data_IF_686043951866
#
_entry.id   IF_686043951866
#
_cell.length_a   1.000
_cell.length_b   1.000
_cell.length_c   1.000
_cell.angle_alpha   90.00
_cell.angle_beta   90.00
_cell.angle_gamma   90.00
#
_symmetry.space_group_name_H-M   'P 1'
#
loop_
_entity.id
_entity.type
_entity.pdbx_description
1 polymer ?
#
# COMPACT_ATOMS: atom_id res chain seq x y z
N UNK A 1 13.47 -12.67 -21.08
CA UNK A 1 12.03 -12.54 -21.67
C UNK A 1 10.89 -11.82 -20.88
N UNK A 2 9.95 -11.33 -21.21
CA UNK A 2 9.49 -10.04 -20.78
C UNK A 2 8.29 -10.62 -19.80
N UNK A 3 8.43 -9.98 -18.58
CA UNK A 3 7.22 -10.83 -17.67
C UNK A 3 5.73 -9.84 -17.58
N UNK A 4 5.14 -10.25 -17.19
CA UNK A 4 3.62 -10.12 -17.38
C UNK A 4 2.55 -10.44 -15.83
N UNK A 5 2.29 -9.26 -15.38
CA UNK A 5 1.77 -9.44 -13.89
C UNK A 5 0.74 -9.24 -13.68
N UNK A 6 0.06 -10.38 -12.72
CA UNK A 6 -1.53 -10.49 -12.40
C UNK A 6 -2.19 -9.34 -11.42
N UNK A 7 -2.38 -8.33 -10.72
CA UNK A 7 -2.62 -7.85 -9.91
C UNK A 7 -4.26 -7.99 -9.33
N UNK A 8 -4.44 -8.21 -8.63
CA UNK A 8 -5.58 -7.96 -7.60
C UNK A 8 -5.96 -6.74 -6.86
N UNK A 9 -6.59 -5.82 -7.17
CA UNK A 9 -6.55 -4.86 -6.26
C UNK A 9 -8.23 -4.35 -5.75
N UNK A 10 -8.52 -4.30 -4.52
CA UNK A 10 -9.93 -4.35 -4.04
C UNK A 10 -9.58 -3.21 -3.47
N UNK A 11 -11.00 -2.40 -4.47
CA UNK A 11 -11.33 -0.89 -4.63
C UNK A 11 -12.61 -0.88 -3.22
N UNK A 12 -12.04 0.16 -2.04
CA UNK A 12 -13.30 0.46 -1.27
C UNK A 12 -13.63 1.38 -2.01
N UNK A 13 -14.68 2.21 -1.17
CA UNK A 13 -15.59 3.27 -1.01
C UNK A 13 -14.89 4.78 -0.76
N UNK A 14 -13.58 5.01 -0.46
CA UNK A 14 -12.98 6.38 0.11
C UNK A 14 -11.75 6.09 -1.12
N UNK A 15 -11.38 5.23 -1.68
CA UNK A 15 -10.21 5.42 -2.76
C UNK A 15 -10.99 6.22 -4.07
N UNK A 16 -10.13 7.79 -4.07
CA UNK A 16 -10.17 9.07 -5.19
C UNK A 16 -9.49 8.24 -6.28
N UNK A 17 -8.24 8.03 -6.20
CA UNK A 17 -7.55 7.52 -7.39
C UNK A 17 -6.86 6.35 -7.15
N UNK A 18 -6.12 6.13 -8.44
CA UNK A 18 -5.17 5.01 -8.33
C UNK A 18 -4.22 5.23 -9.38
N UNK A 19 -2.86 4.79 -9.64
CA UNK A 19 -2.12 4.76 -10.72
C UNK A 19 -1.21 3.70 -10.74
N UNK A 20 -1.48 3.29 -11.99
CA UNK A 20 -0.14 2.05 -12.37
C UNK A 20 0.90 2.42 -13.45
N UNK A 21 1.98 2.09 -12.57
CA UNK A 21 3.69 2.55 -13.47
C UNK A 21 3.94 0.97 -13.62
N UNK A 22 4.37 0.81 -15.19
CA UNK A 22 4.88 -0.36 -15.28
C UNK A 22 6.43 0.40 -16.51
N UNK A 23 7.93 0.30 -16.06
CA UNK A 23 9.05 0.33 -16.46
C UNK A 23 9.23 -0.93 -17.59
N UNK A 24 9.78 -1.16 -18.43
CA UNK A 24 10.51 -1.93 -19.39
C UNK A 24 10.46 -1.82 -20.94
N UNK A 25 10.98 -2.73 -21.77
CA UNK A 25 10.95 -1.94 -23.59
C UNK A 25 9.31 -2.60 -23.63
N UNK A 26 8.85 -1.74 -24.22
CA UNK A 26 7.37 -1.48 -24.55
C UNK A 26 6.57 -2.09 -23.52
N UNK A 27 6.00 -1.23 -22.78
CA UNK A 27 5.34 -1.71 -21.61
C UNK A 27 3.80 -1.56 -21.72
N UNK A 28 2.84 -2.51 -21.47
CA UNK A 28 1.58 -2.70 -21.90
C UNK A 28 0.83 -2.66 -20.10
N UNK A 29 -0.03 -2.00 -20.18
CA UNK A 29 -1.24 -1.70 -18.91
C UNK A 29 -2.82 -2.06 -19.28
N UNK A 30 -3.41 -3.09 -19.18
CA UNK A 30 -4.87 -3.51 -19.28
C UNK A 30 -4.91 -3.48 -17.78
N UNK A 31 -6.36 -2.74 -17.53
CA UNK A 31 -6.94 -2.69 -16.42
C UNK A 31 -8.16 -2.98 -16.49
N UNK A 32 -9.35 -4.27 -16.06
CA UNK A 32 -10.34 -4.80 -16.20
C UNK A 32 -11.33 -4.01 -14.51
N UNK A 33 -12.11 -3.96 -14.90
CA UNK A 33 -13.30 -3.19 -13.58
C UNK A 33 -14.17 -4.18 -12.86
N UNK A 34 -14.87 -4.06 -11.95
CA UNK A 34 -15.28 -4.73 -10.98
C UNK A 34 -16.34 -5.94 -11.85
N UNK A 35 -16.72 -4.74 -12.81
CA UNK A 35 -17.89 -5.52 -13.73
C UNK A 35 -17.32 -6.67 -14.73
N UNK A 36 -15.81 -6.78 -14.65
CA UNK A 36 -15.02 -7.83 -15.44
C UNK A 36 -14.90 -7.24 -17.16
N UNK A 37 -15.18 -6.04 -17.24
CA UNK A 37 -14.88 -5.30 -18.40
C UNK A 37 -13.66 -4.47 -18.22
N UNK A 38 -13.34 -4.21 -19.43
CA UNK A 38 -12.25 -3.43 -19.72
C UNK A 38 -12.52 -2.24 -19.75
N UNK A 39 -11.33 -1.39 -18.92
CA UNK A 39 -11.95 -0.09 -18.37
C UNK A 39 -11.04 1.13 -19.18
N UNK A 40 -11.58 1.54 -20.24
CA UNK A 40 -10.63 2.48 -21.05
C UNK A 40 -10.49 4.11 -20.77
N UNK A 41 -11.42 4.11 -19.59
CA UNK A 41 -11.71 5.36 -18.86
C UNK A 41 -10.25 5.73 -18.32
N UNK A 42 -8.87 5.81 -18.74
CA UNK A 42 -7.98 5.83 -17.53
C UNK A 42 -7.13 7.12 -18.77
N UNK A 43 -6.68 7.88 -17.54
CA UNK A 43 -5.73 9.21 -17.91
C UNK A 43 -4.19 8.84 -17.83
N UNK A 44 -3.46 8.51 -19.21
CA UNK A 44 -2.46 8.70 -19.72
C UNK A 44 -1.42 9.77 -18.70
N UNK A 45 -0.78 9.29 -18.11
CA UNK A 45 0.14 9.97 -17.33
C UNK A 45 1.61 10.50 -18.34
N UNK A 46 1.98 9.56 -18.33
CA UNK A 46 3.53 8.94 -18.67
C UNK A 46 3.48 8.15 -20.29
N UNK A 47 3.68 7.87 -21.23
CA UNK A 47 3.66 7.20 -22.47
C UNK A 47 5.20 7.20 -23.39
N UNK A 48 5.83 6.30 -22.58
CA UNK A 48 7.30 6.57 -23.39
C UNK A 48 8.01 4.86 -23.41
N UNK A 49 8.86 4.71 -24.84
CA UNK A 49 8.86 3.05 -25.12
C UNK A 49 9.35 2.48 -24.13
N UNK A 50 10.25 3.11 -22.73
CA UNK A 50 10.22 2.01 -21.55
C UNK A 50 9.81 2.03 -20.06
N UNK A 51 8.96 2.93 -20.12
CA UNK A 51 7.83 3.45 -19.26
C UNK A 51 6.70 4.00 -19.41
N UNK A 52 5.31 3.58 -18.72
CA UNK A 52 3.98 3.48 -19.05
C UNK A 52 3.71 4.07 -17.86
N UNK A 53 2.60 4.91 -17.51
CA UNK A 53 1.61 5.48 -15.83
C UNK A 53 0.90 5.90 -16.58
N UNK A 54 -0.63 5.25 -16.11
CA UNK A 54 -1.82 5.51 -16.54
C UNK A 54 -2.28 5.60 -14.94
N UNK A 55 -3.53 6.65 -14.92
CA UNK A 55 -4.26 7.15 -13.64
C UNK A 55 -5.76 6.62 -14.17
N UNK A 56 -6.64 6.14 -12.72
CA UNK A 56 -8.04 6.17 -12.65
C UNK A 56 -8.65 6.87 -11.17
N UNK A 57 -9.12 8.00 -11.73
CA UNK A 57 -10.02 8.75 -10.98
C UNK A 57 -11.24 8.48 -10.60
N UNK A 58 -11.26 8.17 -9.69
CA UNK A 58 -13.28 8.05 -8.73
C UNK A 58 -13.28 6.37 -9.54
N UNK A 59 -12.84 5.64 -9.27
CA UNK A 59 -12.96 3.86 -9.35
C UNK A 59 -13.98 3.89 -8.66
N UNK A 60 -14.86 2.93 -8.64
CA UNK A 60 -16.13 2.24 -8.78
C UNK A 60 -15.58 1.35 -7.37
N UNK A 61 -16.50 0.72 -6.02
CA UNK A 61 -16.06 0.15 -5.11
C UNK A 61 -16.36 -1.42 -5.88
N UNK A 62 -14.91 -2.14 -5.42
CA UNK A 62 -15.12 -3.75 -5.97
C UNK A 62 -13.85 -4.14 -6.39
N UNK A 63 -13.64 -5.44 -6.83
CA UNK A 63 -12.35 -6.25 -7.24
C UNK A 63 -12.04 -5.61 -8.89
N UNK A 64 -10.71 -5.13 -8.87
CA UNK A 64 -10.24 -4.59 -10.19
C UNK A 64 -9.69 -5.85 -10.18
N UNK A 65 -8.83 -5.83 -12.01
CA UNK A 65 -7.75 -6.95 -12.37
C UNK A 65 -6.99 -6.15 -12.97
N UNK A 66 -5.55 -5.56 -13.32
CA UNK A 66 -4.85 -5.04 -13.86
C UNK A 66 -3.55 -6.05 -14.11
N UNK A 67 -3.35 -5.99 -15.46
CA UNK A 67 -2.68 -6.80 -15.97
C UNK A 67 -1.71 -5.92 -17.01
N UNK A 68 -0.46 -6.05 -16.56
CA UNK A 68 0.99 -5.40 -16.54
C UNK A 68 2.25 -5.70 -16.75
N UNK A 69 2.91 -5.20 -17.88
CA UNK A 69 3.75 -5.95 -18.12
C UNK A 69 4.65 -5.03 -19.42
N UNK A 70 6.17 -5.71 -19.55
CA UNK A 70 6.54 -5.31 -21.17
C UNK A 70 7.38 -6.59 -21.67
N UNK A 71 8.11 -6.32 -22.72
CA UNK A 71 8.79 -7.41 -23.46
C UNK A 71 10.48 -7.35 -23.10
N UNK A 72 10.53 -6.87 -21.81
CA UNK A 72 11.91 -7.12 -21.04
C UNK A 72 11.46 -7.52 -19.40
N UNK A 73 12.68 -7.38 -18.46
CA UNK A 73 12.65 -7.49 -17.59
C UNK A 73 11.87 -5.85 -16.98
N UNK A 74 10.84 -6.02 -16.22
CA UNK A 74 10.22 -4.78 -15.63
C UNK A 74 10.12 -4.84 -14.23
N UNK A 75 9.35 -3.78 -13.88
CA UNK A 75 9.14 -3.33 -12.60
C UNK A 75 7.37 -2.65 -12.85
N UNK A 76 6.47 -3.19 -11.96
CA UNK A 76 5.22 -3.09 -11.89
C UNK A 76 5.05 -2.04 -10.09
N UNK A 77 4.81 -0.98 -10.40
CA UNK A 77 4.03 -0.48 -9.29
C UNK A 77 2.71 -0.06 -8.99
N UNK A 78 1.45 0.28 -8.13
CA UNK A 78 0.51 0.22 -8.11
C UNK A 78 0.51 1.37 -7.03
N UNK A 79 -0.15 2.66 -7.04
CA UNK A 79 -0.40 3.58 -5.81
C UNK A 79 -1.68 4.13 -5.66
N UNK A 80 -2.30 4.08 -4.48
CA UNK A 80 -3.55 4.66 -4.72
C UNK A 80 -4.15 5.68 -3.49
N UNK A 81 -4.96 6.74 -3.77
CA UNK A 81 -4.97 8.11 -2.89
C UNK A 81 -6.28 7.55 -1.88
N UNK A 82 -6.04 7.69 -0.86
CA UNK A 82 -7.42 7.19 -0.40
C UNK A 82 -7.73 7.81 0.85
N UNK A 83 -8.43 8.31 1.22
CA UNK A 83 -8.49 9.13 2.67
C UNK A 83 -8.65 8.37 4.20
N UNK A 84 -8.58 6.85 4.09
CA UNK A 84 -7.92 5.87 5.13
C UNK A 84 -6.89 6.81 5.48
N UNK A 85 -6.18 7.47 6.79
CA UNK A 85 -5.05 7.46 7.17
C UNK A 85 -4.97 6.37 8.37
N UNK A 86 -3.30 5.90 8.47
CA UNK A 86 -2.95 5.07 9.53
C UNK A 86 -2.09 6.14 10.84
N UNK A 87 -2.91 6.11 11.55
CA UNK A 87 -2.06 6.48 12.69
C UNK A 87 -2.00 5.16 13.68
N UNK A 88 -0.55 5.90 14.52
CA UNK A 88 0.05 5.11 15.13
C UNK A 88 0.43 5.78 16.06
N UNK A 89 1.17 4.94 17.23
CA UNK A 89 1.84 5.00 18.53
C UNK A 89 2.22 4.53 19.50
N UNK A 90 2.95 4.52 20.47
CA UNK A 90 4.02 3.84 21.09
C UNK A 90 3.72 4.03 22.89
N UNK A 91 3.01 2.91 23.70
CA UNK A 91 2.57 2.84 25.22
C UNK A 91 3.39 1.32 25.75
N UNK A 92 3.97 1.87 27.23
CA UNK A 92 4.41 0.84 27.73
C UNK A 92 3.70 -0.63 28.28
N UNK A 93 2.46 -0.66 27.53
CA UNK A 93 0.95 -1.33 28.04
C UNK A 93 0.45 -1.41 27.13
N UNK A 94 -0.54 -2.50 26.87
CA UNK A 94 -1.78 -2.58 26.09
C UNK A 94 -2.73 -1.15 26.18
N UNK A 95 -3.15 -0.39 25.56
CA UNK A 95 -3.54 0.82 25.59
C UNK A 95 -4.96 1.06 25.80
N UNK A 96 -5.75 1.23 26.51
CA UNK A 96 -7.37 0.81 26.71
C UNK A 96 -8.05 2.01 25.41
N UNK A 97 -7.01 3.35 24.90
CA UNK A 97 -7.16 4.83 24.00
C UNK A 97 -6.42 4.32 23.24
N UNK A 98 -6.77 5.15 21.99
CA UNK A 98 -5.84 5.70 21.71
C UNK A 98 -5.51 6.81 21.94
N UNK A 99 -5.85 7.47 22.42
CA UNK A 99 -5.51 8.83 23.05
C UNK A 99 -5.03 8.65 23.91
N UNK A 100 -3.86 7.15 24.49
CA UNK A 100 -3.11 7.28 25.18
C UNK A 100 -1.57 7.38 24.73
N UNK A 101 -1.87 6.98 23.57
CA UNK A 101 -0.33 6.60 22.11
C UNK A 101 0.59 7.82 22.29
N UNK A 102 1.30 7.66 22.80
CA UNK A 102 2.58 8.19 22.32
C UNK A 102 3.30 8.42 20.76
N UNK A 103 4.11 9.33 20.29
CA UNK A 103 4.22 9.41 18.97
C UNK A 103 6.13 8.63 18.91
N UNK A 104 6.56 8.69 20.57
CA UNK A 104 7.82 8.42 20.38
C UNK A 104 7.42 7.14 21.71
N UNK A 105 8.49 5.85 21.37
CA UNK A 105 8.30 4.95 22.49
C UNK A 105 9.05 5.58 23.71
N UNK A 106 8.70 4.67 24.85
CA UNK A 106 9.21 5.23 25.97
C UNK A 106 10.54 4.29 26.04
N UNK A 107 11.65 5.51 26.62
CA UNK A 107 12.88 4.47 26.62
C UNK A 107 13.55 3.96 27.79
N UNK A 108 14.08 2.53 28.09
CA UNK A 108 14.24 1.53 28.55
C UNK A 108 13.53 0.65 28.90
N UNK A 109 12.53 0.95 28.32
CA UNK A 109 11.10 -0.22 28.96
C UNK A 109 10.06 -0.82 27.66
N UNK A 110 9.58 -2.19 27.46
CA UNK A 110 9.03 -2.40 26.39
C UNK A 110 8.16 -1.54 25.98
N UNK A 111 7.73 -1.69 24.85
CA UNK A 111 6.92 -0.34 24.04
C UNK A 111 5.84 -1.47 23.07
N UNK A 112 4.85 -0.96 23.18
CA UNK A 112 3.66 -1.76 22.38
C UNK A 112 3.27 -0.61 21.21
N UNK A 113 3.54 -1.30 20.09
CA UNK A 113 3.65 0.08 18.68
C UNK A 113 1.55 -0.66 18.94
N UNK A 114 1.26 0.59 18.79
CA UNK A 114 -0.40 0.46 18.07
C UNK A 114 -0.81 1.08 16.80
N UNK A 115 -0.84 0.47 15.73
CA UNK A 115 -1.64 1.13 14.31
C UNK A 115 -2.57 0.82 14.37
N UNK A 116 -3.83 2.25 13.97
CA UNK A 116 -5.06 1.65 14.08
C UNK A 116 -4.97 2.46 12.55
N UNK A 117 -6.17 2.39 11.74
CA UNK A 117 -6.94 2.92 10.12
C UNK A 117 -7.68 3.82 10.75
N UNK A 118 -8.30 5.03 10.31
CA UNK A 118 -9.32 5.83 10.08
C UNK A 118 -10.58 4.99 10.28
N UNK A 119 -10.57 4.14 9.24
CA UNK A 119 -12.07 3.21 9.12
C UNK A 119 -11.17 1.92 9.27
N UNK A 120 -11.50 1.44 10.23
CA UNK A 120 -10.90 -0.16 10.43
C UNK A 120 -11.83 -0.98 9.37
N UNK A 121 -12.94 -1.02 9.12
CA UNK A 121 -14.02 -1.75 7.93
C UNK A 121 -13.79 -1.61 7.01
N UNK A 122 -12.41 -0.80 6.64
CA UNK A 122 -11.77 -0.79 4.67
C UNK A 122 -10.60 -1.51 4.84
N UNK A 123 -10.16 -2.04 6.00
CA UNK A 123 -8.91 -2.42 6.18
C UNK A 123 -8.93 -3.64 6.60
N UNK A 124 -8.63 -4.51 5.89
CA UNK A 124 -8.84 -6.37 6.09
C UNK A 124 -7.53 -6.68 6.78
N UNK A 125 -6.21 -6.71 6.19
CA UNK A 125 -4.81 -7.00 6.78
C UNK A 125 -3.93 -5.91 6.60
N UNK A 126 -3.04 -5.96 7.78
CA UNK A 126 -1.79 -5.14 7.67
C UNK A 126 -0.67 -6.40 7.51
N UNK A 127 -0.30 -6.45 6.46
CA UNK A 127 0.44 -7.67 6.31
C UNK A 127 2.15 -7.24 6.23
N UNK A 128 2.51 -6.00 6.36
CA UNK A 128 3.97 -5.52 6.46
C UNK A 128 4.21 -4.30 7.42
N UNK A 129 5.04 -3.93 8.24
CA UNK A 129 4.72 -2.58 8.96
C UNK A 129 6.46 -2.32 8.95
N UNK A 130 6.89 -1.37 8.77
CA UNK A 130 8.40 -0.95 8.60
C UNK A 130 8.21 0.06 9.06
N UNK A 131 9.06 -0.09 10.65
CA UNK A 131 9.43 1.48 11.25
C UNK A 131 11.44 1.21 11.28
N UNK A 132 11.52 2.70 10.67
CA UNK A 132 12.92 3.33 10.56
C UNK A 132 13.39 4.18 12.13
N UNK A 133 14.85 4.02 12.06
CA UNK A 133 15.13 5.44 12.77
C UNK A 133 16.03 5.95 11.98
N UNK A 134 16.00 7.25 11.75
CA UNK A 134 17.05 8.29 11.48
C UNK A 134 17.90 8.21 11.63
N UNK A 135 18.33 7.69 12.75
CA UNK A 135 19.67 7.94 13.57
C UNK A 135 20.88 6.75 12.68
N UNK A 136 21.21 6.65 11.78
CA UNK A 136 22.18 5.96 11.24
C UNK A 136 23.82 5.99 11.46
N UNK A 137 24.22 6.63 12.49
CA UNK A 137 25.64 6.75 12.74
C UNK A 137 26.16 5.89 13.79
N UNK A 138 24.84 5.15 14.25
CA UNK A 138 25.92 3.82 15.33
C UNK A 138 25.33 2.86 15.20
N UNK A 139 26.86 2.08 15.06
CA UNK A 139 26.90 0.41 15.18
C UNK A 139 25.72 -0.12 16.09
N UNK A 140 25.15 -0.72 15.57
CA UNK A 140 23.99 -1.08 16.60
C UNK A 140 22.10 -1.24 16.39
N UNK A 141 22.36 -0.44 14.87
CA UNK A 141 20.64 -0.51 14.79
C UNK A 141 20.23 -2.33 14.86
N UNK A 142 19.64 -2.01 16.32
CA UNK A 142 18.26 -3.39 17.03
C UNK A 142 17.64 -3.05 15.71
N UNK A 143 17.48 -4.55 14.81
CA UNK A 143 15.63 -4.23 13.95
C UNK A 143 14.53 -5.20 15.32
N UNK A 144 13.67 -4.77 15.44
CA UNK A 144 12.71 -4.39 16.18
C UNK A 144 11.43 -5.77 15.14
N UNK A 145 11.77 -7.00 15.75
CA UNK A 145 11.13 -8.25 15.61
C UNK A 145 9.85 -8.30 16.13
N UNK A 146 8.95 -8.00 15.51
CA UNK A 146 7.17 -8.03 16.12
C UNK A 146 6.36 -9.35 14.92
N UNK A 147 5.38 -10.00 15.97
CA UNK A 147 4.39 -10.65 15.50
C UNK A 147 3.04 -10.36 16.04
N UNK A 148 2.32 -9.72 14.88
CA UNK A 148 1.41 -9.08 14.67
C UNK A 148 0.36 -10.38 14.45
N UNK A 149 -0.38 -10.98 15.58
CA UNK A 149 -1.45 -11.46 15.52
C UNK A 149 -2.91 -10.73 15.85
N UNK A 150 -3.17 -10.63 14.36
CA UNK A 150 -4.62 -10.36 14.24
C UNK A 150 -5.96 -11.38 14.54
N UNK A 151 -6.49 -11.19 15.44
CA UNK A 151 -7.82 -12.26 15.50
C UNK A 151 -8.74 -11.42 14.57
N UNK A 152 -9.66 -12.25 14.00
CA UNK A 152 -10.93 -12.30 13.47
C UNK A 152 -12.11 -12.12 14.43
N UNK A 153 -12.64 -10.66 14.24
CA UNK A 153 -14.17 -11.06 14.86
C UNK A 153 -15.06 -11.56 13.60
#
# INVERSE_FOLDING_TARGET
HGETHDIDLNVDGTLKEFSVSVSGHRPSIEIIDPHQVPYNNTKSVLDLENIKVVNVAGPSPGKWNIKAGSNSSNSVRLSGNSDVKFNFGFSPSKPNSIDALSRQPVLNVDNVLTVHPSQPNLVGNLSHVTIDSHDTNQLGATNFKFNLKLHPH
#
